data_IF_004439527562
#
_entry.id   IF_004439527562
#
_cell.length_a   1.000
_cell.length_b   1.000
_cell.length_c   1.000
_cell.angle_alpha   90.00
_cell.angle_beta   90.00
_cell.angle_gamma   90.00
#
_symmetry.space_group_name_H-M   'P 1'
#
loop_
_entity.id
_entity.type
_entity.pdbx_description
1 polymer ?
#
# COMPACT_ATOMS: atom_id res chain seq x y z
N UNK A 1 -9.81 -11.97 -2.21
CA UNK A 1 -10.33 -11.86 -0.72
C UNK A 1 -12.41 -11.24 -1.52
N UNK A 2 -13.41 -11.92 -1.35
CA UNK A 2 -14.37 -11.28 -2.18
C UNK A 2 -14.70 -10.43 -1.00
N UNK A 3 -15.82 -9.08 -1.52
CA UNK A 3 -16.08 -8.02 -0.80
C UNK A 3 -16.67 -8.23 0.76
N UNK A 4 -17.10 -9.55 1.10
CA UNK A 4 -17.61 -9.96 2.28
C UNK A 4 -16.35 -9.89 3.49
N UNK A 5 -15.25 -10.42 2.43
CA UNK A 5 -13.84 -10.69 3.26
C UNK A 5 -12.59 -10.18 3.29
N UNK A 6 -12.53 -8.69 2.56
CA UNK A 6 -11.66 -7.98 2.14
C UNK A 6 -10.99 -7.76 3.62
N UNK A 7 -9.50 -8.08 3.56
CA UNK A 7 -8.76 -7.50 4.41
C UNK A 7 -8.75 -6.00 4.87
N UNK A 8 -8.66 -5.56 6.04
CA UNK A 8 -8.37 -4.14 6.40
C UNK A 8 -7.37 -3.33 7.63
N UNK A 9 -7.16 -2.45 6.78
CA UNK A 9 -5.68 -2.19 7.49
C UNK A 9 -5.78 -1.41 9.20
N UNK A 10 -5.44 -2.25 9.87
CA UNK A 10 -5.64 -1.50 11.31
C UNK A 10 -4.35 -0.50 11.54
N UNK A 11 -4.63 0.44 11.01
CA UNK A 11 -3.84 1.98 10.93
C UNK A 11 -4.72 2.88 11.23
N UNK A 12 -4.23 3.37 12.00
CA UNK A 12 -4.54 5.04 12.68
C UNK A 12 -4.00 5.86 11.39
N UNK A 13 -4.38 6.18 10.61
CA UNK A 13 -4.21 7.24 9.58
C UNK A 13 -5.22 8.25 9.08
N UNK A 14 -4.75 9.18 9.23
CA UNK A 14 -6.28 10.25 8.57
C UNK A 14 -5.43 10.99 7.48
N UNK A 15 -6.15 10.90 6.69
CA UNK A 15 -6.13 11.11 5.25
C UNK A 15 -6.26 12.99 5.28
N UNK A 16 -5.52 13.77 4.75
CA UNK A 16 -5.22 15.32 4.78
C UNK A 16 -6.82 15.16 3.17
N UNK A 17 -7.12 16.03 2.74
CA UNK A 17 -8.38 16.33 2.03
C UNK A 17 -7.43 15.94 0.68
N UNK A 18 -6.52 16.65 0.46
CA UNK A 18 -5.88 16.66 -1.06
C UNK A 18 -4.42 15.39 -0.70
N UNK A 19 -4.63 14.49 -0.17
CA UNK A 19 -3.94 13.20 -0.49
C UNK A 19 -3.69 12.75 -1.83
N UNK A 20 -2.95 12.08 -2.62
CA UNK A 20 -3.08 11.69 -3.39
C UNK A 20 -1.93 10.02 -3.27
N UNK A 21 -2.25 9.18 -4.48
CA UNK A 21 -1.50 7.82 -4.63
C UNK A 21 0.51 8.70 -5.33
N UNK A 22 0.95 8.13 -4.25
CA UNK A 22 2.36 8.51 -4.86
C UNK A 22 3.41 7.55 -5.98
N UNK A 23 2.12 6.55 -6.82
CA UNK A 23 2.76 5.96 -7.67
C UNK A 23 2.01 6.69 -9.15
N UNK A 24 0.80 6.84 -8.80
CA UNK A 24 -0.15 8.17 -9.89
C UNK A 24 -0.46 8.95 -10.16
N UNK A 25 -0.30 9.77 -9.02
CA UNK A 25 -0.54 11.41 -8.78
C UNK A 25 -2.09 11.20 -8.26
N UNK A 26 -2.83 10.28 -8.68
CA UNK A 26 -4.38 10.53 -8.65
C UNK A 26 -4.70 10.78 -7.43
N UNK A 27 -5.79 11.14 -7.00
CA UNK A 27 -6.49 11.40 -5.93
C UNK A 27 -7.01 10.21 -5.06
N UNK A 28 -6.46 9.50 -4.05
CA UNK A 28 -7.12 8.62 -2.95
C UNK A 28 -8.08 8.97 -1.92
N UNK A 29 -9.00 7.77 -2.37
CA UNK A 29 -10.14 7.77 -1.09
C UNK A 29 -9.48 7.71 0.28
N UNK A 30 -10.26 7.16 1.60
CA UNK A 30 -10.24 6.90 2.71
C UNK A 30 -9.75 5.34 2.78
N UNK A 31 -9.09 4.64 3.75
CA UNK A 31 -8.50 3.38 3.88
C UNK A 31 -9.80 2.71 3.50
N UNK A 32 -9.69 1.75 2.57
CA UNK A 32 -10.50 0.60 1.98
C UNK A 32 -9.45 -0.42 1.38
N UNK A 33 -10.27 -1.43 0.89
CA UNK A 33 -9.86 -2.25 -0.23
C UNK A 33 -9.01 -2.09 -1.26
N UNK A 34 -9.15 -0.93 -1.63
CA UNK A 34 -8.83 0.20 -2.73
C UNK A 34 -7.68 0.76 -2.78
N UNK A 35 -7.80 1.45 -1.41
CA UNK A 35 -6.96 2.60 -1.25
C UNK A 35 -6.00 1.86 0.19
N UNK A 36 -4.70 1.97 0.59
CA UNK A 36 -3.71 1.68 1.47
C UNK A 36 -2.89 2.45 1.66
N UNK A 37 -2.81 2.60 2.88
CA UNK A 37 -1.06 3.57 3.23
C UNK A 37 -0.39 2.70 3.81
N UNK A 38 0.80 3.88 3.61
CA UNK A 38 2.01 2.88 4.50
C UNK A 38 1.76 2.91 6.15
N UNK A 39 2.18 1.46 6.55
CA UNK A 39 2.04 1.55 8.17
C UNK A 39 2.92 2.37 8.84
N UNK A 40 4.16 1.90 8.40
CA UNK A 40 5.71 2.73 8.99
C UNK A 40 5.50 4.21 9.06
N UNK A 41 5.27 4.91 7.66
CA UNK A 41 5.37 6.54 7.82
C UNK A 41 4.02 7.17 7.67
N UNK A 42 2.85 5.86 7.48
CA UNK A 42 1.24 6.59 7.76
C UNK A 42 1.10 7.83 6.39
N UNK A 43 2.00 8.43 5.45
CA UNK A 43 1.88 9.46 4.64
C UNK A 43 2.17 9.41 3.42
N UNK A 44 2.64 8.04 3.11
CA UNK A 44 2.64 7.55 1.67
C UNK A 44 1.14 6.50 1.61
N UNK A 45 0.05 6.81 0.85
CA UNK A 45 -1.04 6.37 0.16
C UNK A 45 -0.60 6.02 -1.04
N UNK A 46 -1.61 5.06 -1.51
CA UNK A 46 -1.83 4.22 -3.06
C UNK A 46 -2.75 3.57 -3.11
N UNK A 47 -3.08 3.45 -4.51
CA UNK A 47 -4.50 2.73 -5.14
C UNK A 47 -3.81 0.94 -4.93
N UNK A 48 -4.61 0.39 -4.74
CA UNK A 48 -4.31 -1.03 -4.73
C UNK A 48 -3.48 -1.78 -5.98
N UNK A 49 -4.41 -1.24 -6.65
CA UNK A 49 -3.64 -1.74 -7.89
C UNK A 49 -2.02 -1.24 -8.43
N UNK A 50 -1.98 0.24 -7.97
CA UNK A 50 -0.51 0.81 -8.39
C UNK A 50 0.04 0.42 -7.56
N UNK A 51 0.13 0.03 -6.12
CA UNK A 51 0.86 -0.98 -5.47
C UNK A 51 1.44 -2.06 -5.64
N UNK A 52 0.29 -2.95 -5.83
CA UNK A 52 0.17 -4.10 -6.82
C UNK A 52 1.68 -4.30 -8.31
N UNK A 53 1.16 -3.03 -9.08
CA UNK A 53 2.07 -3.02 -10.09
C UNK A 53 3.16 -2.34 -9.91
N UNK A 54 3.56 -1.98 -8.63
CA UNK A 54 5.34 -1.64 -8.06
C UNK A 54 5.52 -2.69 -7.51
N UNK A 55 4.74 -3.56 -6.72
CA UNK A 55 4.95 -5.15 -6.42
C UNK A 55 5.79 -6.12 -7.76
N UNK A 56 4.59 -5.97 -8.46
CA UNK A 56 5.29 -7.01 -9.53
C UNK A 56 6.69 -6.21 -9.81
N UNK A 57 7.02 -5.57 -10.34
CA UNK A 57 8.34 -5.24 -10.62
C UNK A 57 9.57 -4.91 -9.65
N UNK A 58 9.26 -4.32 -9.03
CA UNK A 58 10.18 -4.59 -7.38
C UNK A 58 10.54 -5.90 -7.23
N UNK A 59 9.63 -6.86 -7.42
CA UNK A 59 10.05 -7.91 -6.57
C UNK A 59 10.12 -8.12 -4.81
N UNK A 60 10.38 -9.44 -4.29
CA UNK A 60 10.88 -9.05 -2.71
C UNK A 60 12.02 -8.38 -2.21
N UNK A 61 12.80 -8.76 -3.01
CA UNK A 61 14.30 -7.95 -2.37
C UNK A 61 14.29 -6.49 -2.22
N UNK A 62 13.09 -5.86 -3.76
CA UNK A 62 13.15 -4.12 -3.61
C UNK A 62 12.04 -3.44 -3.02
N UNK A 63 11.02 -4.38 -2.67
CA UNK A 63 9.71 -4.05 -2.54
C UNK A 63 9.62 -3.14 -1.17
N UNK A 64 9.34 -2.11 -1.13
CA UNK A 64 9.33 -0.91 0.20
C UNK A 64 8.57 0.01 0.04
N UNK A 65 8.30 1.01 1.06
CA UNK A 65 7.82 1.72 0.63
C UNK A 65 8.59 2.75 -0.23
N UNK A 66 8.12 3.95 -0.90
CA UNK A 66 8.72 5.11 -1.84
C UNK A 66 9.15 6.30 -0.92
N UNK A 67 8.41 6.47 -0.19
CA UNK A 67 8.70 7.76 0.90
C UNK A 67 9.88 7.11 1.83
N UNK A 68 9.33 6.45 2.80
CA UNK A 68 10.16 5.86 3.89
C UNK A 68 10.92 5.07 3.34
N UNK A 69 11.17 4.12 2.88
CA UNK A 69 12.11 3.30 2.45
C UNK A 69 12.04 2.08 3.66
N UNK A 70 10.80 1.63 4.43
CA UNK A 70 10.60 0.67 5.40
C UNK A 70 10.06 0.20 4.51
N UNK A 71 11.26 -1.42 4.82
CA UNK A 71 10.64 -2.71 4.25
C UNK A 71 10.06 -3.32 5.35
N UNK A 72 10.52 -3.36 6.67
CA UNK A 72 10.57 -4.23 7.73
C UNK A 72 9.23 -4.56 8.10
N UNK A 73 8.31 -3.06 8.08
CA UNK A 73 6.47 -2.67 8.39
C UNK A 73 5.99 -3.08 6.90
N UNK A 74 6.49 -2.57 5.99
CA UNK A 74 6.08 -2.18 4.58
C UNK A 74 5.50 -3.42 4.06
N UNK A 75 6.30 -4.61 3.60
CA UNK A 75 6.50 -5.43 3.17
C UNK A 75 5.32 -6.34 3.82
N UNK A 76 5.49 -7.16 5.13
CA UNK A 76 4.75 -7.61 5.90
C UNK A 76 3.02 -7.56 6.15
N UNK A 77 2.78 -6.12 5.95
CA UNK A 77 1.70 -5.51 5.96
C UNK A 77 0.62 -5.40 4.08
N UNK A 78 1.93 -5.38 3.65
CA UNK A 78 1.26 -4.85 2.27
C UNK A 78 0.98 -6.82 1.51
N UNK A 79 1.92 -7.60 2.40
CA UNK A 79 1.41 -9.22 1.61
C UNK A 79 0.21 -9.73 2.63
N UNK A 80 0.05 -9.38 3.89
CA UNK A 80 -1.59 -9.45 4.41
C UNK A 80 -2.46 -8.67 3.62
N UNK A 81 -2.54 -7.48 3.30
CA UNK A 81 -3.68 -6.62 2.22
C UNK A 81 -3.71 -7.81 1.17
N UNK A 82 -2.72 -9.06 0.88
CA UNK A 82 -2.95 -9.69 0.03
C UNK A 82 -2.16 -8.91 -1.46
N UNK A 83 -1.27 -8.28 -1.45
CA UNK A 83 -0.33 -7.75 -2.90
C UNK A 83 0.55 -8.91 -2.57
N UNK A 84 0.39 -9.08 -4.02
CA UNK A 84 1.72 -10.34 -4.37
C UNK A 84 2.55 -9.44 -4.96
N UNK A 85 4.17 -10.26 -4.30
CA UNK A 85 5.10 -9.81 -4.31
C UNK A 85 6.13 -10.99 -4.67
N UNK A 86 6.65 -11.48 -6.18
CA UNK A 86 7.59 -12.10 -6.51
C UNK A 86 8.63 -12.20 -6.16
N UNK A 87 9.83 -13.36 -6.31
CA UNK A 87 10.93 -13.99 -5.85
C UNK A 87 11.52 -13.21 -7.13
N UNK A 88 12.30 -12.20 -7.49
CA UNK A 88 13.05 -11.70 -9.14
C UNK A 88 14.62 -11.37 -8.62
#
# INVERSE_FOLDING_TARGET
FCSEHSPAQEVEATREEDTACLLCTDPVEDLSYRNMVCPACVHAWFHRECIQGQALRSGLFFFRCPNCRDTETFLPEMLNMGIRVPIR
#
